data_IF_851943898177
#
_entry.id   IF_851943898177
#
_cell.length_a   1.000
_cell.length_b   1.000
_cell.length_c   1.000
_cell.angle_alpha   90.00
_cell.angle_beta   90.00
_cell.angle_gamma   90.00
#
_symmetry.space_group_name_H-M   'P 1'
#
loop_
_entity.id
_entity.type
_entity.pdbx_description
1 polymer ?
#
# COMPACT_ATOMS: atom_id res chain seq x y z
N UNK A 1 0.03 6.20 -11.93
CA UNK A 1 0.90 5.76 -10.65
C UNK A 1 0.54 4.70 -10.75
N UNK A 2 -0.35 4.60 -9.64
CA UNK A 2 -0.97 3.44 -8.91
C UNK A 2 -1.84 2.68 -9.59
N UNK A 3 -1.51 1.44 -9.46
CA UNK A 3 -2.23 0.46 -10.40
C UNK A 3 -2.95 0.00 -9.80
N UNK A 4 -2.57 -0.90 -8.68
CA UNK A 4 -3.76 -1.63 -7.74
C UNK A 4 -3.47 -0.99 -6.35
N UNK A 5 -4.76 -0.95 -5.77
CA UNK A 5 -4.40 -0.79 -4.29
C UNK A 5 -5.53 -1.50 -3.21
N UNK A 6 -4.85 -1.61 -1.95
CA UNK A 6 -6.18 -2.49 -0.89
C UNK A 6 -5.43 -2.42 -0.21
N UNK A 7 -6.97 -1.36 0.74
CA UNK A 7 -7.13 -1.51 2.06
C UNK A 7 -7.15 -2.54 3.11
N UNK A 8 -6.30 -2.68 4.28
CA UNK A 8 -6.42 -3.37 5.04
C UNK A 8 -6.30 -2.71 6.49
N UNK A 9 -6.58 -3.30 7.69
CA UNK A 9 -6.94 -2.56 8.70
C UNK A 9 -7.74 -3.33 10.00
N UNK A 10 -8.38 -4.19 9.29
CA UNK A 10 -9.24 -5.20 9.90
C UNK A 10 -8.71 -5.71 11.78
N UNK A 11 -7.31 -6.37 11.31
CA UNK A 11 -6.57 -6.72 12.35
C UNK A 11 -5.93 -5.90 12.69
N UNK A 12 -5.83 -4.55 12.58
CA UNK A 12 -4.79 -3.46 12.71
C UNK A 12 -5.66 -2.36 13.49
N UNK A 13 -4.74 -1.49 14.19
CA UNK A 13 -5.63 -0.22 15.29
C UNK A 13 -5.82 0.97 14.45
N UNK A 14 -5.05 0.91 12.85
CA UNK A 14 -5.37 2.12 11.98
C UNK A 14 -5.36 1.24 10.56
N UNK A 15 -6.46 1.97 9.47
CA UNK A 15 -5.80 1.42 8.20
C UNK A 15 -5.20 1.55 7.18
N UNK A 16 -4.49 0.73 6.66
CA UNK A 16 -3.03 0.61 5.83
C UNK A 16 -3.70 0.25 4.72
N UNK A 17 -2.77 1.39 3.79
CA UNK A 17 -3.20 1.29 1.98
C UNK A 17 -2.46 0.29 2.02
N UNK A 18 -2.22 -0.88 0.93
CA UNK A 18 -0.82 -0.85 0.37
C UNK A 18 -1.51 -0.76 -0.99
N UNK A 19 -0.12 -0.43 -1.72
CA UNK A 19 -0.44 0.11 -3.19
C UNK A 19 1.05 -0.58 -4.12
N UNK A 20 0.18 -1.21 -5.52
CA UNK A 20 1.48 -1.59 -6.68
C UNK A 20 1.43 -0.49 -7.61
N UNK A 21 2.73 -0.21 -7.69
CA UNK A 21 2.70 0.74 -9.01
C UNK A 21 3.02 0.05 -10.11
N UNK A 22 2.46 1.49 -11.37
CA UNK A 22 2.72 1.21 -12.45
C UNK A 22 3.88 0.66 -13.59
N UNK A 23 4.61 0.32 -13.96
CA UNK A 23 5.78 0.89 -14.90
C UNK A 23 6.32 1.95 -14.76
N UNK A 24 6.32 2.81 -15.10
CA UNK A 24 5.88 4.51 -15.25
C UNK A 24 6.79 5.15 -13.81
N UNK A 25 5.62 4.85 -12.90
CA UNK A 25 6.05 5.40 -11.85
C UNK A 25 7.05 4.51 -10.89
N UNK A 26 7.04 3.60 -11.35
CA UNK A 26 8.40 2.62 -10.98
C UNK A 26 9.65 3.08 -11.46
N UNK A 27 10.00 3.40 -12.66
CA UNK A 27 11.08 4.09 -13.39
C UNK A 27 11.27 5.67 -13.11
N UNK A 28 10.53 6.39 -12.05
CA UNK A 28 10.19 7.38 -11.55
C UNK A 28 11.13 7.44 -10.30
N UNK A 29 11.78 8.57 -9.95
CA UNK A 29 12.10 8.69 -8.39
C UNK A 29 11.08 8.84 -7.55
N UNK A 30 12.00 8.25 -6.71
CA UNK A 30 11.20 8.03 -5.32
C UNK A 30 10.70 8.89 -4.67
N UNK A 31 11.31 10.13 -4.90
CA UNK A 31 11.14 11.37 -3.94
C UNK A 31 9.58 11.96 -4.51
N UNK A 32 9.77 11.78 -5.63
CA UNK A 32 8.57 12.40 -6.40
C UNK A 32 6.91 11.37 -6.28
N UNK A 33 7.23 10.28 -6.40
CA UNK A 33 6.17 9.34 -6.25
C UNK A 33 5.73 9.33 -4.77
N UNK A 34 6.61 9.60 -3.60
CA UNK A 34 6.25 9.71 -2.23
C UNK A 34 5.81 10.76 -1.81
N UNK A 35 6.25 11.82 -2.39
CA UNK A 35 5.55 13.61 -2.46
C UNK A 35 4.05 13.46 -2.49
N UNK A 36 3.96 12.85 -4.34
CA UNK A 36 2.46 12.61 -4.65
C UNK A 36 1.67 11.90 -3.78
N UNK A 37 1.99 10.59 -3.27
CA UNK A 37 1.47 9.57 -2.26
C UNK A 37 1.15 10.35 -1.17
N UNK A 38 1.89 11.11 -0.31
CA UNK A 38 1.77 11.84 0.65
C UNK A 38 1.06 12.87 0.77
N UNK A 39 0.52 13.91 -0.91
CA UNK A 39 -0.10 14.61 -1.20
C UNK A 39 -1.53 14.24 -1.08
N UNK A 40 -1.51 13.22 -2.33
CA UNK A 40 -2.90 11.82 -2.10
C UNK A 40 -3.39 11.72 -0.23
N UNK A 41 -2.34 11.34 0.40
CA UNK A 41 -2.39 10.60 1.87
C UNK A 41 -3.45 12.46 2.54
N UNK A 42 -2.88 12.88 2.67
CA UNK A 42 -3.32 14.19 2.85
C UNK A 42 -4.61 14.63 2.42
N UNK A 43 -4.74 14.59 1.22
CA UNK A 43 -6.32 15.60 0.54
C UNK A 43 -7.10 14.39 1.11
N UNK A 44 -7.02 13.10 0.77
CA UNK A 44 -7.86 11.63 1.43
C UNK A 44 -8.14 11.67 2.71
N UNK A 45 -7.04 11.99 3.65
CA UNK A 45 -7.44 11.88 5.23
C UNK A 45 -7.86 13.17 5.82
N UNK A 46 -7.99 14.45 5.04
CA UNK A 46 -8.69 15.57 5.70
C UNK A 46 -10.16 15.44 4.97
N UNK A 47 -11.19 14.79 4.04
CA UNK A 47 -12.22 14.16 4.47
C UNK A 47 -12.60 13.40 5.12
N UNK A 48 -12.12 12.41 5.88
CA UNK A 48 -12.03 10.94 6.77
C UNK A 48 -11.97 11.41 8.20
N UNK A 49 -12.76 10.58 8.96
CA UNK A 49 -13.18 10.78 10.15
C UNK A 49 -11.86 10.27 11.01
N UNK A 50 -11.20 10.15 12.40
CA UNK A 50 -9.72 9.78 12.83
C UNK A 50 -9.91 8.37 12.70
N UNK A 51 -11.13 7.76 13.07
CA UNK A 51 -10.76 5.69 13.11
C UNK A 51 -10.75 5.55 11.09
N UNK A 52 -10.95 6.42 10.25
CA UNK A 52 -11.35 6.04 9.01
C UNK A 52 -9.98 6.35 8.07
N UNK A 53 -9.39 7.08 8.38
CA UNK A 53 -7.76 7.62 8.05
C UNK A 53 -6.89 6.73 8.32
N UNK A 54 -6.48 6.77 6.81
CA UNK A 54 -5.28 5.84 6.99
C UNK A 54 -3.62 6.23 7.39
N UNK A 55 -3.26 5.40 7.78
CA UNK A 55 -1.99 5.73 8.34
C UNK A 55 -1.03 5.82 7.81
N UNK A 56 -0.94 4.25 6.76
CA UNK A 56 0.56 4.06 6.04
C UNK A 56 -0.24 4.25 4.97
N UNK A 57 0.83 3.68 3.38
CA UNK A 57 0.58 3.65 2.63
C UNK A 57 2.10 2.98 2.10
N UNK A 58 1.55 1.32 2.24
CA UNK A 58 2.70 0.42 1.57
C UNK A 58 2.90 0.49 0.31
N UNK A 59 4.09 0.89 -0.12
CA UNK A 59 4.79 0.57 -1.66
C UNK A 59 5.72 -0.64 -1.50
N UNK A 60 4.33 -2.21 -2.91
CA UNK A 60 5.05 -3.28 -2.92
C UNK A 60 5.91 -3.31 -3.99
N UNK A 61 6.83 -3.94 -4.05
CA UNK A 61 7.42 -3.99 -5.63
C UNK A 61 6.99 -4.80 -6.03
N UNK A 62 6.60 -6.00 -5.60
CA UNK A 62 5.71 -7.41 -6.36
C UNK A 62 3.96 -6.62 -7.78
N UNK A 63 4.27 -6.86 -9.00
CA UNK A 63 2.73 -6.63 -9.68
C UNK A 63 1.58 -7.53 -9.23
N UNK A 64 0.53 -7.52 -8.86
CA UNK A 64 -0.33 -7.88 -8.45
C UNK A 64 -1.29 -8.54 -10.06
N UNK A 65 -0.95 -9.60 -10.20
CA UNK A 65 -1.46 -10.20 -11.37
C UNK A 65 -2.61 -11.18 -10.71
N UNK A 66 -3.15 -11.49 -12.18
CA UNK A 66 -4.24 -13.41 -11.85
C UNK A 66 -3.04 -14.18 -11.68
N UNK A 67 -1.90 -14.48 -12.19
CA UNK A 67 -0.77 -15.30 -12.06
C UNK A 67 -0.44 -15.48 -11.06
N UNK A 68 -0.15 -14.88 -10.10
CA UNK A 68 0.15 -14.98 -8.88
C UNK A 68 -0.77 -14.79 -7.41
N UNK A 69 -1.92 -15.57 -8.14
CA UNK A 69 -3.42 -15.67 -7.30
C UNK A 69 -3.51 -14.35 -7.01
N UNK A 70 -3.12 -12.70 -6.70
CA UNK A 70 -3.68 -11.90 -6.04
C UNK A 70 -5.03 -10.78 -6.92
N UNK A 71 -5.06 -11.39 -7.88
CA UNK A 71 -6.17 -10.83 -8.63
C UNK A 71 -7.18 -12.06 -8.98
N UNK A 72 -8.28 -11.83 -9.01
CA UNK A 72 -9.76 -12.32 -9.65
C UNK A 72 -9.37 -12.37 -10.82
N UNK A 73 -9.78 -13.28 -11.56
CA UNK A 73 -9.84 -13.42 -13.44
C UNK A 73 -10.75 -11.72 -13.81
N UNK A 74 -11.26 -10.93 -13.22
CA UNK A 74 -11.95 -10.25 -13.12
C UNK A 74 -11.25 -9.02 -12.73
N UNK A 75 -9.97 -9.37 -12.20
CA UNK A 75 -8.78 -8.18 -11.91
C UNK A 75 -9.59 -7.37 -10.91
N UNK A 76 -9.73 -8.01 -9.84
CA UNK A 76 -10.52 -7.79 -8.58
C UNK A 76 -9.24 -7.99 -7.39
N UNK A 77 -9.05 -7.44 -6.90
CA UNK A 77 -7.79 -7.83 -5.64
C UNK A 77 -8.04 -8.45 -4.44
N UNK A 78 -7.76 -9.72 -4.28
CA UNK A 78 -8.06 -10.75 -2.75
C UNK A 78 -7.27 -9.81 -1.84
N UNK A 79 -8.26 -9.74 -1.20
CA UNK A 79 -7.64 -8.84 0.10
C UNK A 79 -7.11 -9.89 1.05
N UNK A 80 -7.67 -11.20 1.21
CA UNK A 80 -7.28 -12.12 2.15
C UNK A 80 -5.85 -12.59 1.62
N UNK A 81 -5.62 -12.55 0.27
CA UNK A 81 -3.93 -13.23 0.08
C UNK A 81 -3.03 -11.83 0.06
N UNK A 82 -3.32 -10.59 0.12
CA UNK A 82 -2.68 -9.53 -0.03
C UNK A 82 -2.14 -9.48 1.23
N UNK A 83 -3.44 -9.29 2.72
CA UNK A 83 -3.07 -9.93 4.06
C UNK A 83 -2.27 -10.71 4.44
N UNK A 84 -2.37 -11.99 3.87
CA UNK A 84 -1.58 -12.98 4.52
C UNK A 84 -0.17 -12.72 3.68
N UNK A 85 0.14 -12.67 2.31
CA UNK A 85 1.61 -12.55 1.73
C UNK A 85 2.40 -11.50 2.38
N UNK A 86 1.66 -10.27 2.90
CA UNK A 86 2.30 -9.12 3.15
C UNK A 86 2.05 -8.61 4.51
N UNK A 87 1.51 -9.55 5.78
CA UNK A 87 1.59 -9.27 6.73
C UNK A 87 2.63 -9.19 7.36
N UNK A 88 3.84 -9.94 7.72
CA UNK A 88 4.91 -9.59 8.46
C UNK A 88 5.16 -7.59 7.97
N UNK A 89 4.91 -7.80 6.00
CA UNK A 89 5.64 -6.62 6.45
C UNK A 89 4.98 -5.66 6.40
N UNK A 90 3.72 -5.75 6.61
CA UNK A 90 2.10 -4.14 7.39
C UNK A 90 3.24 -4.49 8.52
N UNK A 91 2.90 -5.49 9.33
CA UNK A 91 3.73 -5.16 10.57
C UNK A 91 4.93 -4.28 11.07
N UNK A 92 5.91 -4.99 10.31
CA UNK A 92 6.93 -4.19 10.51
C UNK A 92 6.97 -2.69 10.21
N UNK A 93 6.11 -2.28 8.87
CA UNK A 93 5.91 -0.96 8.46
C UNK A 93 5.24 0.04 9.40
N UNK A 94 3.84 -0.62 9.68
CA UNK A 94 3.34 0.00 10.79
C UNK A 94 3.91 0.31 12.28
N UNK A 95 5.30 -0.33 12.71
CA UNK A 95 6.66 0.27 13.46
C UNK A 95 6.75 1.10 13.20
N UNK A 96 7.35 1.51 12.08
CA UNK A 96 7.99 2.68 11.75
C UNK A 96 7.40 4.25 11.53
N UNK A 97 8.00 5.14 12.02
CA UNK A 97 7.58 6.58 12.18
C UNK A 97 7.04 7.22 10.90
N UNK A 98 7.09 6.90 9.76
CA UNK A 98 7.26 7.00 8.36
C UNK A 98 5.92 6.58 7.76
N UNK A 99 5.52 7.60 7.09
CA UNK A 99 4.09 7.28 6.34
C UNK A 99 3.41 6.41 4.98
N UNK A 100 4.73 6.77 4.30
CA UNK A 100 5.19 6.37 3.26
C UNK A 100 6.39 4.80 3.30
N UNK A 101 5.90 3.75 3.33
CA UNK A 101 6.96 2.82 3.51
C UNK A 101 6.96 1.89 2.44
N UNK A 102 8.61 2.14 1.59
CA UNK A 102 8.91 0.82 0.62
C UNK A 102 8.96 -1.10 1.21
N UNK A 103 8.30 -1.22 0.37
CA UNK A 103 8.48 -3.44 1.00
C UNK A 103 10.00 -3.72 1.18
N UNK A 104 11.30 -3.06 0.13
CA UNK A 104 12.87 -3.59 -0.16
C UNK A 104 13.60 -2.74 1.20
N UNK A 105 12.67 -1.70 1.88
CA UNK A 105 13.04 -1.00 3.11
C UNK A 105 13.32 -2.04 4.14
N UNK A 106 12.61 -2.95 4.36
CA UNK A 106 11.64 -3.79 5.55
C UNK A 106 12.60 -5.15 4.98
N UNK A 107 12.70 -5.86 4.13
CA UNK A 107 13.06 -7.40 3.70
C UNK A 107 14.67 -7.30 3.86
N UNK A 108 15.05 -6.76 4.90
CA UNK A 108 16.67 -7.08 5.19
C UNK A 108 16.54 -8.63 6.04
#
# INVERSE_FOLDING_TARGET
MIEHLCLVGRELASNVLLVSLNQKARKQPKSEVKESLQNTLRVVNAGLKSYEKISHILVVQDAWTTENDVLTPTLKVKRRVIERRYQDFIHKAVAQPETIVWEYTLRA
#
